data_IF_145141061085
#
_entry.id   IF_145141061085
#
_cell.length_a   1.000
_cell.length_b   1.000
_cell.length_c   1.000
_cell.angle_alpha   90.00
_cell.angle_beta   90.00
_cell.angle_gamma   90.00
#
_symmetry.space_group_name_H-M   'P 1'
#
loop_
_entity.id
_entity.type
_entity.pdbx_description
1 polymer ?
#
# COMPACT_ATOMS: atom_id res chain seq x y z
N UNK A 1 -21.74 -22.50 7.49
CA UNK A 1 -20.73 -22.15 9.10
C UNK A 1 -20.11 -22.69 9.32
N UNK A 2 -20.93 -24.09 9.89
CA UNK A 2 -20.00 -25.10 10.93
C UNK A 2 -18.82 -25.29 10.24
N UNK A 3 -18.26 -25.75 9.16
CA UNK A 3 -16.69 -26.19 8.63
C UNK A 3 -16.14 -24.39 8.08
N UNK A 4 -16.47 -23.43 8.20
CA UNK A 4 -15.64 -22.08 7.87
C UNK A 4 -15.14 -21.26 8.79
N UNK A 5 -16.72 -21.67 9.62
CA UNK A 5 -17.31 -20.41 10.36
C UNK A 5 -17.68 -18.51 9.45
N UNK A 6 -18.44 -17.76 10.58
CA UNK A 6 -19.28 -16.89 9.75
C UNK A 6 -18.38 -15.94 9.19
N UNK A 7 -17.01 -15.21 9.75
CA UNK A 7 -16.36 -14.42 9.13
C UNK A 7 -15.59 -14.63 7.48
N UNK A 8 -15.37 -16.38 7.46
CA UNK A 8 -14.98 -16.69 5.86
C UNK A 8 -16.15 -16.52 4.93
N UNK A 9 -17.16 -17.03 5.71
CA UNK A 9 -18.83 -16.89 4.83
C UNK A 9 -18.33 -15.08 4.49
N UNK A 10 -18.48 -14.49 5.30
CA UNK A 10 -18.68 -12.97 5.06
C UNK A 10 -17.69 -12.38 4.69
N UNK A 11 -16.29 -12.77 4.44
CA UNK A 11 -15.16 -12.36 3.24
C UNK A 11 -15.78 -12.80 2.36
N UNK A 12 -15.88 -14.03 1.91
CA UNK A 12 -15.95 -14.80 0.51
C UNK A 12 -17.30 -13.99 -0.15
N UNK A 13 -18.69 -13.64 0.69
CA UNK A 13 -19.41 -13.09 -0.07
C UNK A 13 -19.00 -11.63 -0.32
N UNK A 14 -18.02 -10.68 0.22
CA UNK A 14 -17.94 -9.28 -0.09
C UNK A 14 -16.63 -9.26 -1.28
N UNK A 15 -15.46 -10.09 -1.08
CA UNK A 15 -14.94 -10.87 -1.98
C UNK A 15 -15.45 -11.32 -3.31
N UNK A 16 -16.79 -11.66 -3.19
CA UNK A 16 -16.70 -12.42 -4.63
C UNK A 16 -16.92 -11.86 -6.14
N UNK A 17 -18.03 -10.59 -5.14
CA UNK A 17 -19.09 -9.88 -6.11
C UNK A 17 -19.26 -8.33 -5.59
N UNK A 18 -19.25 -7.38 -6.29
CA UNK A 18 -19.54 -6.07 -6.09
C UNK A 18 -20.85 -5.99 -5.68
N UNK A 19 -21.88 -5.25 -4.61
CA UNK A 19 -23.14 -5.67 -4.48
C UNK A 19 -24.41 -5.31 -5.29
N UNK A 20 -23.87 -4.68 -6.93
CA UNK A 20 -24.36 -4.83 -7.45
C UNK A 20 -24.54 -6.05 -8.80
N UNK A 21 -23.47 -6.75 -8.17
CA UNK A 21 -23.56 -7.61 -9.51
C UNK A 21 -24.21 -9.24 -8.35
N UNK A 22 -24.97 -10.26 -9.53
CA UNK A 22 -24.88 -11.52 -8.45
C UNK A 22 -23.93 -12.35 -8.20
N UNK A 23 -24.01 -12.84 -6.98
CA UNK A 23 -23.12 -13.55 -6.36
C UNK A 23 -22.91 -14.44 -6.79
N UNK A 24 -22.42 -15.57 -7.86
CA UNK A 24 -22.24 -17.00 -7.92
C UNK A 24 -20.84 -17.80 -7.39
N UNK A 25 -21.64 -18.92 -6.34
CA UNK A 25 -21.57 -19.49 -4.83
C UNK A 25 -20.19 -20.47 -5.57
N UNK A 26 -19.15 -20.14 -5.21
CA UNK A 26 -17.39 -20.84 -5.33
C UNK A 26 -17.13 -21.55 -4.16
N UNK A 27 -17.34 -22.65 -3.82
CA UNK A 27 -16.53 -23.31 -2.78
C UNK A 27 -15.28 -23.38 -2.77
N UNK A 28 -14.31 -23.08 -3.76
CA UNK A 28 -12.95 -23.09 -4.31
C UNK A 28 -12.71 -21.57 -3.65
N UNK A 29 -13.49 -20.20 -3.53
CA UNK A 29 -13.70 -18.84 -3.43
C UNK A 29 -13.39 -18.71 -1.88
N UNK A 30 -14.86 -19.51 -1.25
CA UNK A 30 -14.74 -19.83 0.19
C UNK A 30 -13.76 -20.25 0.78
N UNK A 31 -13.07 -21.82 0.60
CA UNK A 31 -11.75 -22.01 0.97
C UNK A 31 -10.75 -21.09 0.82
N UNK A 32 -10.29 -20.28 -0.07
CA UNK A 32 -9.35 -19.48 -0.22
C UNK A 32 -9.59 -17.94 0.88
N UNK A 33 -10.77 -17.18 0.99
CA UNK A 33 -10.75 -17.03 2.12
C UNK A 33 -10.66 -17.32 3.62
N UNK A 34 -11.14 -18.39 3.82
CA UNK A 34 -10.63 -18.99 5.21
C UNK A 34 -9.22 -19.40 4.65
N UNK A 35 -8.43 -19.48 4.06
CA UNK A 35 -7.31 -19.66 4.08
C UNK A 35 -6.37 -18.36 4.05
N UNK A 36 -6.92 -16.98 3.81
CA UNK A 36 -6.54 -15.74 3.49
C UNK A 36 -6.55 -15.76 5.48
N UNK A 37 -8.01 -16.06 5.91
CA UNK A 37 -8.23 -15.58 7.68
C UNK A 37 -7.20 -16.67 8.69
N UNK A 38 -7.23 -17.86 8.26
CA UNK A 38 -6.02 -18.65 8.66
C UNK A 38 -4.67 -18.01 8.79
N UNK A 39 -4.06 -17.70 7.64
CA UNK A 39 -2.64 -16.99 7.51
C UNK A 39 -2.43 -15.61 8.43
N UNK A 40 -3.46 -14.52 8.13
CA UNK A 40 -4.04 -13.92 9.38
C UNK A 40 -3.64 -14.29 10.70
N UNK A 41 -4.80 -15.52 11.09
CA UNK A 41 -4.49 -15.91 12.27
C UNK A 41 -2.62 -16.02 12.61
N UNK A 42 -2.26 -17.17 12.20
CA UNK A 42 -0.63 -17.60 11.88
C UNK A 42 0.15 -16.55 12.22
N UNK A 43 -0.27 -15.48 11.58
CA UNK A 43 0.59 -14.50 11.63
C UNK A 43 1.14 -13.59 12.94
N UNK A 44 -0.22 -13.55 13.71
CA UNK A 44 -0.65 -13.14 14.79
C UNK A 44 0.35 -13.93 15.94
N UNK A 45 0.46 -15.21 15.89
CA UNK A 45 1.28 -16.17 16.32
C UNK A 45 2.40 -15.53 16.66
N UNK A 46 3.07 -15.18 15.23
CA UNK A 46 4.58 -15.17 15.05
C UNK A 46 5.21 -13.56 15.24
N UNK A 47 3.53 -12.61 15.49
CA UNK A 47 4.19 -11.18 16.03
C UNK A 47 4.24 -11.76 17.23
N UNK A 48 3.73 -11.96 18.36
CA UNK A 48 3.44 -12.41 19.75
C UNK A 48 4.99 -13.34 20.28
N UNK A 49 4.90 -13.83 19.46
CA UNK A 49 6.32 -14.74 20.00
C UNK A 49 7.55 -14.00 19.66
N UNK A 50 7.63 -13.34 18.89
CA UNK A 50 8.83 -11.81 18.52
C UNK A 50 9.40 -11.36 19.58
N UNK A 51 10.95 -11.91 19.78
CA UNK A 51 11.31 -11.06 20.57
C UNK A 51 11.85 -10.10 20.43
N UNK A 52 12.33 -8.98 21.02
CA UNK A 52 12.65 -7.43 20.40
C UNK A 52 13.76 -7.65 19.38
N UNK A 53 14.88 -8.26 20.05
CA UNK A 53 16.18 -8.40 19.60
C UNK A 53 15.84 -9.16 17.87
N UNK A 54 14.70 -9.88 17.42
CA UNK A 54 14.45 -10.57 16.44
C UNK A 54 14.03 -9.57 15.34
N UNK A 55 13.76 -8.00 15.78
CA UNK A 55 13.56 -7.22 14.62
C UNK A 55 14.72 -6.47 14.20
N UNK A 56 14.49 -6.54 12.55
CA UNK A 56 15.83 -5.36 12.38
C UNK A 56 15.49 -4.38 11.22
N UNK A 57 15.86 -3.43 11.55
CA UNK A 57 15.35 -2.09 10.88
C UNK A 57 15.90 -1.81 9.75
N UNK A 58 15.03 -2.69 8.53
CA UNK A 58 15.48 -2.17 7.47
C UNK A 58 15.50 -1.14 6.83
N UNK A 59 16.39 -0.52 5.92
CA UNK A 59 16.33 0.93 5.17
C UNK A 59 14.91 1.15 4.77
N UNK A 60 13.87 0.05 4.31
CA UNK A 60 12.64 0.26 3.75
C UNK A 60 11.81 -0.09 4.91
N UNK A 61 11.09 0.70 4.71
CA UNK A 61 9.48 0.68 5.97
C UNK A 61 8.75 0.21 5.16
N UNK A 62 7.91 -1.02 6.13
CA UNK A 62 7.35 -1.75 5.83
C UNK A 62 5.82 -1.23 5.45
N UNK A 63 5.59 0.23 6.47
CA UNK A 63 4.36 1.40 6.27
C UNK A 63 4.40 2.26 4.92
N UNK A 64 5.51 2.23 4.23
CA UNK A 64 5.66 3.23 2.99
C UNK A 64 5.26 2.29 2.02
N UNK A 65 5.67 0.95 1.78
CA UNK A 65 5.85 -0.32 0.93
C UNK A 65 4.37 -0.56 1.07
N UNK A 66 3.29 -0.29 1.99
CA UNK A 66 1.79 -0.81 2.51
C UNK A 66 1.05 0.92 1.87
N UNK A 67 1.45 1.90 1.84
CA UNK A 67 0.81 3.39 1.93
C UNK A 67 -0.34 3.49 0.63
N UNK A 68 0.54 2.52 -0.67
CA UNK A 68 -0.92 2.84 -1.38
C UNK A 68 -1.80 1.88 -1.16
N UNK A 69 -1.64 1.06 -0.88
CA UNK A 69 -2.63 -0.01 -0.38
C UNK A 69 -3.71 0.67 0.64
N UNK A 70 -2.86 1.33 1.98
CA UNK A 70 -3.63 2.08 2.60
C UNK A 70 -4.33 3.11 2.04
N UNK A 71 -4.18 3.78 1.25
CA UNK A 71 -5.09 4.96 0.61
C UNK A 71 -5.83 4.02 -0.67
N UNK A 72 -5.51 3.52 -1.14
CA UNK A 72 -7.22 2.75 -1.85
C UNK A 72 -7.92 2.18 -1.21
N UNK A 73 -7.50 1.33 0.73
CA UNK A 73 -8.48 0.98 1.41
C UNK A 73 -9.40 2.43 1.74
N UNK A 74 -8.57 3.21 2.03
CA UNK A 74 -9.60 4.53 2.61
C UNK A 74 -10.55 4.87 1.29
N UNK A 75 -9.95 4.85 0.24
CA UNK A 75 -10.65 5.81 -0.52
C UNK A 75 -11.90 4.49 -1.02
N UNK A 76 -11.38 2.96 -1.04
CA UNK A 76 -12.89 1.97 -1.18
C UNK A 76 -13.87 2.37 0.07
N UNK A 77 -13.54 2.95 1.19
CA UNK A 77 -14.45 2.83 2.01
C UNK A 77 -15.54 4.44 2.30
N UNK A 78 -14.48 5.39 2.00
CA UNK A 78 -14.88 6.88 1.86
C UNK A 78 -15.89 7.20 0.36
N UNK A 79 -15.45 6.78 -0.65
CA UNK A 79 -15.80 7.49 -1.67
C UNK A 79 -16.12 5.78 -2.78
N UNK A 80 -16.05 4.83 -3.12
CA UNK A 80 -16.21 4.42 -4.07
C UNK A 80 -16.88 2.81 -3.44
N UNK A 81 -17.15 2.77 -2.22
CA UNK A 81 -18.07 1.59 -1.64
C UNK A 81 -17.58 -0.13 -2.14
N UNK A 82 -15.97 0.28 -2.71
CA UNK A 82 -15.51 -1.27 -3.21
C UNK A 82 -14.96 -2.50 -2.06
N UNK A 83 -15.95 -2.62 -1.50
CA UNK A 83 -15.45 -3.87 -0.46
C UNK A 83 -14.80 -4.82 -0.83
N UNK A 84 -15.02 -5.42 -2.29
CA UNK A 84 -14.06 -6.56 -2.74
C UNK A 84 -12.91 -5.98 -2.86
N UNK A 85 -12.27 -4.87 -2.89
CA UNK A 85 -11.27 -4.51 -3.42
C UNK A 85 -10.29 -3.85 -2.00
N UNK A 86 -10.94 -3.90 -1.32
CA UNK A 86 -10.61 -4.24 -0.08
C UNK A 86 -10.23 -5.25 0.46
N UNK A 87 -11.05 -6.04 0.39
CA UNK A 87 -10.43 -7.53 0.85
C UNK A 87 -9.23 -7.90 -0.08
N UNK A 88 -8.94 -7.54 -1.10
CA UNK A 88 -8.15 -8.17 -1.77
C UNK A 88 -6.66 -7.34 -1.65
N UNK A 89 -6.94 -5.94 -1.49
CA UNK A 89 -5.71 -4.88 -0.67
C UNK A 89 -5.42 -5.27 0.52
N UNK A 90 -6.43 -6.04 1.94
CA UNK A 90 -5.67 -6.71 2.54
C UNK A 90 -5.36 -7.61 2.56
N UNK A 91 -5.66 -8.58 1.61
CA UNK A 91 -4.54 -10.05 0.98
C UNK A 91 -3.21 -9.53 0.87
N UNK A 92 -2.84 -8.35 0.16
CA UNK A 92 -1.91 -8.15 -0.52
C UNK A 92 -0.65 -7.55 0.98
N UNK A 93 -1.67 -6.44 1.92
CA UNK A 93 -1.18 -5.87 2.86
C UNK A 93 -0.43 -7.45 3.85
N UNK A 94 -1.29 -8.44 3.96
CA UNK A 94 -0.92 -9.43 4.87
C UNK A 94 0.40 -10.33 4.04
N UNK A 95 0.33 -10.46 2.79
CA UNK A 95 1.46 -11.05 1.75
C UNK A 95 2.89 -9.94 1.96
N UNK A 96 2.52 -8.89 2.20
CA UNK A 96 4.41 -7.93 2.46
C UNK A 96 4.42 -7.67 3.51
N UNK A 97 3.41 -7.63 4.70
CA UNK A 97 4.18 -8.52 6.16
C UNK A 97 4.97 -9.51 6.13
N UNK A 98 4.18 -11.02 5.51
CA UNK A 98 4.43 -12.34 5.82
C UNK A 98 6.17 -12.40 4.74
N UNK A 99 5.97 -11.24 3.93
CA UNK A 99 7.84 -11.16 3.08
C UNK A 99 9.11 -11.07 4.19
N UNK A 100 8.31 -10.05 4.98
CA UNK A 100 9.35 -9.36 5.72
C UNK A 100 9.73 -10.35 7.09
N UNK A 101 9.16 -12.04 7.07
CA UNK A 101 9.48 -12.69 8.36
C UNK A 101 10.17 -13.55 7.44
N UNK A 102 11.71 -13.85 8.05
CA UNK A 102 12.30 -15.54 7.75
C UNK A 102 12.58 -15.64 8.89
N UNK A 103 13.51 -16.83 9.03
CA UNK A 103 13.89 -18.01 10.10
C UNK A 103 15.13 -17.12 11.02
N UNK A 104 15.68 -15.60 10.52
CA UNK A 104 16.20 -14.97 11.75
C UNK A 104 15.31 -13.89 12.37
N UNK A 105 14.27 -13.72 12.30
CA UNK A 105 12.96 -12.42 12.37
C UNK A 105 12.58 -11.83 11.93
N UNK A 106 11.99 -10.74 11.88
CA UNK A 106 11.50 -9.49 11.17
C UNK A 106 12.53 -8.72 10.44
N UNK A 107 12.53 -8.75 8.75
CA UNK A 107 12.78 -7.26 8.50
C UNK A 107 12.25 -6.20 8.62
N UNK A 108 12.18 -5.43 9.54
CA UNK A 108 11.25 -4.24 9.77
C UNK A 108 11.22 -4.01 11.18
N UNK A 109 11.22 -2.86 11.13
CA UNK A 109 10.82 -2.22 12.80
C UNK A 109 9.80 -2.88 13.88
N UNK A 110 9.65 -3.02 14.66
CA UNK A 110 8.37 -3.48 15.33
C UNK A 110 7.07 -2.36 15.58
N UNK A 111 7.97 -1.09 15.32
CA UNK A 111 6.92 -0.14 15.08
C UNK A 111 6.04 -0.06 14.01
N UNK A 112 6.98 -0.20 12.90
CA UNK A 112 6.08 -0.42 11.37
C UNK A 112 5.46 -1.77 11.33
N UNK A 113 5.37 -2.43 11.94
CA UNK A 113 4.72 -4.20 11.88
C UNK A 113 3.71 -3.92 12.68
N UNK A 114 3.72 -3.54 13.84
CA UNK A 114 2.53 -2.84 14.57
C UNK A 114 1.43 -2.26 13.80
N UNK A 115 2.28 -0.98 13.22
CA UNK A 115 0.97 0.10 12.65
C UNK A 115 0.82 -0.59 11.45
N UNK A 116 1.36 -1.41 10.73
CA UNK A 116 0.41 -1.98 9.06
C UNK A 116 -0.49 -3.22 9.84
N UNK A 117 -0.13 -3.78 10.98
CA UNK A 117 -0.88 -4.97 11.25
C UNK A 117 -2.47 -4.45 12.30
N UNK A 118 -2.12 -3.04 12.51
CA UNK A 118 -3.49 -2.57 13.39
C UNK A 118 -4.18 -1.73 12.18
N UNK A 119 -3.76 -1.17 11.39
CA UNK A 119 -4.36 -0.78 9.78
C UNK A 119 -5.18 -1.84 8.95
N UNK A 120 -4.33 -3.00 9.28
CA UNK A 120 -5.47 -4.70 8.42
C UNK A 120 -5.92 -4.87 9.40
N UNK A 121 -6.28 -5.00 10.76
CA UNK A 121 -7.37 -5.51 11.27
C UNK A 121 -8.80 -4.46 11.10
N UNK A 122 -8.23 -3.13 11.45
CA UNK A 122 -9.39 -1.83 11.11
C UNK A 122 -9.72 -2.17 9.73
N UNK A 123 -9.15 -1.91 9.01
CA UNK A 123 -9.77 -2.30 7.57
C UNK A 123 -10.82 -3.66 7.55
N UNK A 124 -10.23 -4.73 8.17
CA UNK A 124 -10.79 -5.70 7.91
C UNK A 124 -12.24 -6.04 8.77
N UNK A 125 -12.23 -5.34 9.92
CA UNK A 125 -13.11 -4.96 10.91
C UNK A 125 -14.53 -5.60 10.52
N UNK A 126 -15.21 -4.14 9.59
CA UNK A 126 -16.39 -4.43 9.25
C UNK A 126 -16.83 -5.62 8.52
N UNK A 127 -15.70 -6.54 7.80
CA UNK A 127 -15.90 -7.89 7.17
C UNK A 127 -15.76 -8.80 7.79
N UNK A 128 -14.67 -9.00 8.22
CA UNK A 128 -14.29 -9.95 9.50
C UNK A 128 -14.30 -10.10 10.83
N UNK A 129 -15.68 -9.39 11.71
CA UNK A 129 -15.72 -8.42 13.02
C UNK A 129 -14.90 -9.57 13.49
N UNK A 130 -15.61 -11.22 14.03
CA UNK A 130 -14.57 -11.86 15.39
C UNK A 130 -13.43 -11.57 15.03
N UNK A 131 -12.55 -12.60 13.92
CA UNK A 131 -11.23 -12.82 13.64
C UNK A 131 -10.27 -11.56 14.00
N UNK A 132 -11.34 -9.98 13.52
CA UNK A 132 -10.38 -8.61 14.00
C UNK A 132 -10.53 -8.70 15.35
N UNK A 133 -11.49 -8.44 16.13
CA UNK A 133 -11.87 -8.36 17.41
C UNK A 133 -10.59 -9.26 18.26
N UNK A 134 -10.90 -10.25 18.10
CA UNK A 134 -9.64 -11.34 18.69
C UNK A 134 -9.00 -11.28 18.98
N UNK A 135 -7.72 -10.91 17.40
CA UNK A 135 -6.17 -9.92 17.32
C UNK A 135 -5.95 -8.83 17.65
N UNK A 136 -6.61 -7.88 17.67
CA UNK A 136 -6.74 -6.58 17.92
C UNK A 136 -6.44 -6.81 19.66
N UNK A 137 -7.40 -7.39 20.09
CA UNK A 137 -7.07 -7.38 21.52
C UNK A 137 -6.10 -8.34 21.95
N UNK A 138 -5.51 -9.44 20.88
CA UNK A 138 -4.33 -10.28 21.35
C UNK A 138 -3.12 -9.51 21.71
N UNK A 139 -3.11 -8.96 20.36
CA UNK A 139 -1.84 -8.09 19.41
C UNK A 139 -1.37 -6.67 20.27
N UNK A 140 -2.46 -6.07 20.68
CA UNK A 140 -2.73 -5.04 20.48
C UNK A 140 -2.66 -4.30 22.21
N UNK A 141 -3.48 -5.58 22.66
CA UNK A 141 -4.36 -4.84 24.27
C UNK A 141 -5.22 -4.18 24.07
N UNK A 142 -6.03 -3.47 23.21
CA UNK A 142 -6.94 -2.51 23.53
C UNK A 142 -8.54 -3.80 22.58
N UNK A 143 -9.36 -2.37 22.87
CA UNK A 143 -10.74 -3.46 22.29
C UNK A 143 -10.94 -2.28 20.57
N UNK A 144 -11.23 -3.21 20.16
CA UNK A 144 -11.47 -3.07 18.58
C UNK A 144 -12.69 -1.43 18.81
N UNK A 145 -13.54 -1.58 19.25
CA UNK A 145 -14.43 -0.55 19.71
C UNK A 145 -13.95 0.97 19.81
N UNK A 146 -12.94 1.01 20.19
CA UNK A 146 -12.22 1.93 20.76
C UNK A 146 -11.50 2.68 20.26
N UNK A 147 -11.12 2.04 19.13
CA UNK A 147 -10.36 2.56 18.13
C UNK A 147 -10.77 3.07 17.24
N UNK A 148 -10.08 4.21 16.77
CA UNK A 148 -10.42 5.03 15.44
C UNK A 148 -9.69 5.14 13.91
N UNK A 149 -10.40 4.86 13.14
CA UNK A 149 -10.05 5.39 11.47
C UNK A 149 -8.87 5.75 11.29
N UNK A 150 -7.75 6.20 11.14
CA UNK A 150 -6.50 6.44 10.84
C UNK A 150 -7.05 8.00 10.46
N UNK A 151 -6.34 9.56 11.08
CA UNK A 151 -6.14 10.44 10.52
C UNK A 151 -5.66 10.85 8.82
N UNK A 152 -6.27 11.94 8.58
CA UNK A 152 -5.57 12.30 7.09
C UNK A 152 -4.07 12.37 6.65
N UNK A 153 -3.65 12.62 7.53
CA UNK A 153 -1.72 12.56 7.95
C UNK A 153 -1.23 10.96 7.88
N UNK A 154 -2.01 9.86 8.07
CA UNK A 154 -1.88 8.76 7.82
C UNK A 154 -1.49 8.14 6.75
N UNK A 155 -2.84 8.73 5.63
CA UNK A 155 -2.55 8.38 4.53
C UNK A 155 -1.98 9.30 3.18
N UNK A 156 -1.06 10.50 3.71
CA UNK A 156 -0.40 10.77 3.27
C UNK A 156 1.49 10.54 2.87
N UNK A 157 1.90 10.33 1.84
CA UNK A 157 3.12 9.76 1.16
C UNK A 157 4.27 10.86 1.68
N UNK A 158 4.97 10.11 2.64
CA UNK A 158 6.00 10.97 2.48
C UNK A 158 7.09 10.95 1.41
N UNK A 159 6.69 11.34 0.52
CA UNK A 159 7.70 11.02 -0.97
C UNK A 159 9.04 12.29 -0.55
N UNK A 160 9.82 11.31 -0.03
CA UNK A 160 11.16 12.16 0.20
C UNK A 160 11.45 12.52 -1.21
N UNK A 161 11.05 11.91 -2.39
CA UNK A 161 11.74 11.58 -4.09
C UNK A 161 10.23 11.38 -4.58
N UNK A 162 10.06 12.60 -5.92
CA UNK A 162 9.10 12.36 -6.56
C UNK A 162 9.95 11.53 -8.15
N UNK A 163 9.54 10.81 -8.76
CA UNK A 163 9.76 10.36 -10.21
C UNK A 163 9.05 11.17 -11.22
N UNK A 164 10.12 12.02 -11.94
CA UNK A 164 9.71 12.64 -13.18
C UNK A 164 9.86 11.92 -14.12
N UNK A 165 9.15 11.87 -15.18
CA UNK A 165 9.59 11.15 -16.66
C UNK A 165 9.78 12.72 -17.56
N UNK A 166 10.81 12.29 -18.45
CA UNK A 166 11.95 13.70 -18.92
C UNK A 166 10.81 12.81 -20.29
N UNK A 167 10.69 14.23 -20.89
CA UNK A 167 10.65 13.77 -22.28
C UNK A 167 11.24 14.71 -23.40
N UNK A 168 11.60 14.47 -24.62
CA UNK A 168 12.01 15.66 -25.44
C UNK A 168 11.10 15.41 -26.97
N UNK A 169 10.49 16.41 -27.42
CA UNK A 169 9.67 16.35 -28.83
C UNK A 169 8.79 15.36 -28.24
N UNK A 170 7.92 14.97 -26.97
CA UNK A 170 7.00 13.85 -26.73
C UNK A 170 7.51 12.32 -26.25
N UNK A 171 8.92 11.89 -26.28
CA UNK A 171 9.16 10.86 -26.20
C UNK A 171 10.13 10.70 -25.26
N UNK A 172 9.89 9.75 -24.44
CA UNK A 172 10.69 9.87 -23.18
C UNK A 172 12.23 9.29 -23.22
N UNK A 173 13.21 10.15 -22.53
CA UNK A 173 14.35 10.05 -22.58
C UNK A 173 15.03 9.70 -20.85
N UNK A 174 14.14 10.08 -20.25
CA UNK A 174 14.61 9.53 -18.99
C UNK A 174 14.12 9.87 -17.53
N UNK A 175 13.97 9.25 -16.94
CA UNK A 175 13.44 9.60 -15.71
C UNK A 175 14.57 9.92 -14.08
N UNK A 176 13.78 10.61 -13.30
CA UNK A 176 14.79 11.62 -12.13
C UNK A 176 13.69 11.25 -11.10
N UNK A 177 14.71 11.03 -9.98
CA UNK A 177 13.80 11.26 -8.35
C UNK A 177 14.45 12.87 -7.93
N UNK A 178 13.23 13.20 -7.37
CA UNK A 178 13.77 14.32 -7.24
C UNK A 178 12.86 15.08 -5.79
N UNK A 179 13.23 15.26 -5.18
CA UNK A 179 12.78 15.86 -3.75
C UNK A 179 11.45 16.90 -4.42
N UNK A 180 10.07 16.52 -3.57
CA UNK A 180 9.12 17.01 -3.92
C UNK A 180 8.73 18.63 -4.06
N UNK A 181 9.63 19.00 -2.84
CA UNK A 181 9.79 20.65 -2.33
C UNK A 181 10.23 21.33 -3.34
N UNK A 182 11.46 21.19 -4.15
CA UNK A 182 11.90 21.69 -5.48
C UNK A 182 10.81 22.26 -6.02
N UNK A 183 11.32 24.02 -6.41
CA UNK A 183 10.90 24.82 -7.83
C UNK A 183 10.77 24.26 -8.76
N UNK A 184 9.49 24.57 -9.58
CA UNK A 184 10.00 24.61 -11.50
C UNK A 184 10.89 24.79 -12.13
N UNK A 185 11.95 25.64 -11.38
CA UNK A 185 13.34 25.89 -12.05
C UNK A 185 14.01 25.05 -11.88
N UNK A 186 14.19 24.44 -10.24
CA UNK A 186 15.06 23.99 -10.23
C UNK A 186 14.86 22.06 -10.78
N UNK A 187 13.76 21.91 -11.03
CA UNK A 187 12.84 20.62 -11.54
C UNK A 187 13.75 20.76 -13.12
N UNK A 188 13.39 21.82 -13.77
CA UNK A 188 13.41 21.80 -14.84
C UNK A 188 15.10 21.97 -15.36
N UNK A 189 16.08 22.45 -14.36
CA UNK A 189 17.33 22.60 -14.62
C UNK A 189 17.90 21.47 -14.04
N UNK A 190 17.64 20.67 -13.46
CA UNK A 190 17.91 19.04 -13.20
C UNK A 190 18.18 18.02 -13.99
N UNK A 191 16.22 18.00 -14.36
CA UNK A 191 16.22 17.72 -15.80
C UNK A 191 16.94 18.05 -16.96
N UNK A 192 17.27 19.28 -17.81
CA UNK A 192 18.35 19.25 -18.41
C UNK A 192 19.52 18.76 -18.53
N UNK A 193 20.62 18.75 -17.34
CA UNK A 193 21.86 18.41 -16.94
C UNK A 193 21.38 16.71 -16.55
N UNK A 194 20.30 16.09 -17.14
CA UNK A 194 20.39 14.94 -16.91
C UNK A 194 21.10 14.21 -18.69
N UNK A 195 22.03 13.34 -18.24
CA UNK A 195 23.18 12.97 -19.61
C UNK A 195 22.39 12.44 -21.03
N UNK A 196 21.53 11.84 -20.75
CA UNK A 196 20.63 11.12 -21.59
C UNK A 196 19.71 12.03 -22.58
N UNK A 197 19.26 13.17 -21.54
CA UNK A 197 18.35 14.58 -22.15
C UNK A 197 19.33 16.03 -22.87
N UNK A 198 20.10 15.96 -21.99
CA UNK A 198 21.08 17.01 -22.58
C UNK A 198 21.58 16.56 -24.19
N UNK A 199 21.87 15.52 -24.09
CA UNK A 199 22.44 14.76 -25.67
C UNK A 199 21.52 15.35 -26.90
N UNK A 200 20.11 15.03 -26.17
CA UNK A 200 18.95 15.40 -27.38
C UNK A 200 18.66 16.88 -27.25
N UNK A 201 18.90 18.16 -26.54
CA UNK A 201 19.01 19.13 -26.82
C UNK A 201 20.15 19.81 -27.33
N UNK A 202 21.14 19.50 -27.24
CA UNK A 202 22.82 19.90 -27.68
C UNK A 202 22.04 20.56 -28.84
N UNK A 203 22.96 21.72 -29.39
CA UNK A 203 22.56 22.39 -30.13
C UNK A 203 21.12 22.64 -30.72
N UNK A 204 20.01 22.91 -29.98
CA UNK A 204 18.55 23.09 -30.20
C UNK A 204 17.72 24.13 -29.28
N UNK A 205 17.16 25.10 -30.36
CA UNK A 205 16.61 25.68 -29.50
C UNK A 205 15.30 25.09 -29.04
N UNK A 206 15.09 25.10 -27.12
CA UNK A 206 13.85 25.05 -26.92
C UNK A 206 12.84 25.82 -26.68
N UNK A 207 12.21 26.03 -27.71
CA UNK A 207 10.54 26.48 -28.54
C UNK A 207 9.92 26.45 -26.78
N UNK A 208 9.65 25.53 -26.40
CA UNK A 208 8.29 25.64 -24.94
C UNK A 208 8.73 23.89 -23.95
N UNK A 209 8.53 24.57 -22.55
CA UNK A 209 8.72 23.52 -21.68
C UNK A 209 7.50 22.43 -21.39
N UNK A 210 6.43 21.79 -21.11
CA UNK A 210 5.58 21.30 -21.08
C UNK A 210 5.98 20.91 -19.35
N UNK A 211 5.66 21.91 -18.25
CA UNK A 211 5.99 21.16 -16.67
C UNK A 211 4.20 20.58 -16.22
N UNK A 212 4.51 19.32 -15.46
CA UNK A 212 3.53 18.93 -15.07
C UNK A 212 4.04 18.76 -12.95
N UNK A 213 3.78 19.34 -12.34
CA UNK A 213 4.57 19.19 -10.94
C UNK A 213 3.83 17.54 -10.61
N UNK A 214 5.01 17.30 -10.03
CA UNK A 214 5.28 15.27 -9.54
C UNK A 214 5.43 14.44 -10.94
N UNK A 215 5.44 14.76 -11.77
CA UNK A 215 4.37 14.08 -13.08
C UNK A 215 5.52 13.64 -14.27
N UNK A 216 6.00 15.04 -15.01
CA UNK A 216 6.44 15.03 -16.32
C UNK A 216 6.70 16.35 -16.35
N UNK A 217 8.04 16.07 -17.04
CA UNK A 217 8.78 17.41 -17.40
C UNK A 217 8.38 17.12 -19.60
N UNK A 218 8.64 17.95 -20.54
CA UNK A 218 8.54 17.91 -21.80
C UNK A 218 9.42 18.67 -22.14
N UNK A 219 10.13 19.06 -23.01
CA UNK A 219 10.91 19.84 -23.57
C UNK A 219 10.84 19.85 -24.90
N UNK A 220 10.45 20.71 -25.61
CA UNK A 220 9.86 20.93 -26.91
C UNK A 220 11.00 21.71 -27.80
N UNK A 221 11.34 21.39 -28.74
CA UNK A 221 12.55 22.06 -29.56
C UNK A 221 12.46 22.14 -31.49
N UNK A 222 12.71 22.64 -31.99
CA UNK A 222 12.36 22.86 -33.03
C UNK A 222 13.77 21.72 -33.80
#
# INVERSE_FOLDING_TARGET
IENYGADSIRTFMIFASPPEQSLEWSDNGLEGCHKFLKRLWALSYKIINLEESSFNNSKDSLNDECKDLFVKINDDYEKRLNLNTVVSSCMEILNNINKRFSSAGAECSKEDLITTYDFLLLALSPIAPHISEQLYKEILGKELQDASWPGKEFFEKNETEVKYLIQVNGRVRANIMLEPSLSEGEVKQKAKEHENVSRHLENKDIIKVIFIKNKLINFVHS
#
